data_IF_407526577859
#
_entry.id   IF_407526577859
#
_cell.length_a   1.000
_cell.length_b   1.000
_cell.length_c   1.000
_cell.angle_alpha   90.00
_cell.angle_beta   90.00
_cell.angle_gamma   90.00
#
_symmetry.space_group_name_H-M   'P 1'
#
loop_
_entity.id
_entity.type
_entity.pdbx_description
1 polymer ?
#
# COMPACT_ATOMS: atom_id res chain seq x y z
N UNK A 1 -17.46 -2.49 -11.27
CA UNK A 1 -18.68 -2.45 -11.57
C UNK A 1 -19.70 -2.20 -10.27
N UNK A 2 -21.45 -1.91 -10.48
CA UNK A 2 -22.07 -2.04 -9.22
C UNK A 2 -23.33 -2.94 -9.80
N UNK A 3 -23.93 -2.79 -8.49
CA UNK A 3 -26.09 -3.31 -8.80
C UNK A 3 -26.73 -2.24 -8.15
N UNK A 4 -27.04 -1.72 -9.16
CA UNK A 4 -27.77 -0.80 -8.96
C UNK A 4 -28.55 -0.44 -10.26
N UNK A 5 -29.86 0.11 -10.18
CA UNK A 5 -30.46 0.71 -11.86
C UNK A 5 -30.18 2.12 -11.19
N UNK A 6 -29.53 2.36 -12.78
CA UNK A 6 -29.12 4.11 -12.76
C UNK A 6 -30.66 5.22 -12.76
N UNK A 7 -30.93 5.99 -12.12
CA UNK A 7 -31.86 6.80 -12.31
C UNK A 7 -31.83 8.22 -13.44
N UNK A 8 -30.60 8.96 -12.89
CA UNK A 8 -30.56 9.76 -13.35
C UNK A 8 -29.02 9.78 -13.65
N UNK A 9 -28.05 10.54 -15.07
CA UNK A 9 -26.77 11.01 -14.81
C UNK A 9 -27.08 12.42 -15.02
N UNK A 10 -26.49 13.19 -14.99
CA UNK A 10 -25.98 15.03 -14.96
C UNK A 10 -24.99 15.41 -14.92
N UNK A 11 -24.19 16.31 -15.24
CA UNK A 11 -23.24 17.13 -15.30
C UNK A 11 -23.30 18.15 -14.24
N UNK A 12 -22.26 18.31 -13.33
CA UNK A 12 -22.44 19.02 -12.12
C UNK A 12 -22.33 20.57 -12.32
N UNK A 13 -21.51 20.82 -13.30
CA UNK A 13 -21.45 22.11 -13.98
C UNK A 13 -22.65 23.24 -14.36
N UNK A 14 -23.50 22.99 -14.84
CA UNK A 14 -24.43 23.27 -15.75
C UNK A 14 -25.84 22.32 -15.26
N UNK A 15 -25.75 21.18 -14.27
CA UNK A 15 -26.72 20.05 -14.47
C UNK A 15 -27.73 19.70 -15.82
N UNK A 16 -26.75 20.05 -16.64
CA UNK A 16 -27.47 19.26 -18.17
C UNK A 16 -27.45 17.90 -17.56
N UNK A 17 -28.66 17.12 -17.91
CA UNK A 17 -29.13 15.92 -18.32
C UNK A 17 -28.39 14.75 -19.25
N UNK A 18 -27.49 13.87 -19.18
CA UNK A 18 -26.82 12.93 -19.91
C UNK A 18 -28.16 11.67 -20.26
N UNK A 19 -27.82 11.25 -21.34
CA UNK A 19 -28.32 10.13 -22.06
C UNK A 19 -27.39 9.33 -21.71
N UNK A 20 -27.98 8.02 -21.08
CA UNK A 20 -26.73 6.98 -20.67
C UNK A 20 -27.76 5.48 -20.83
N UNK A 21 -26.55 4.38 -21.25
CA UNK A 21 -27.20 2.84 -21.24
C UNK A 21 -26.62 2.04 -20.55
N UNK A 22 -27.79 1.37 -19.67
CA UNK A 22 -27.05 0.04 -18.70
C UNK A 22 -26.90 -1.23 -19.37
N UNK A 23 -25.66 -1.72 -19.79
CA UNK A 23 -25.53 -2.78 -20.36
C UNK A 23 -25.04 -3.80 -19.16
N UNK A 24 -24.58 -5.29 -19.70
CA UNK A 24 -23.99 -6.24 -19.01
C UNK A 24 -22.13 -5.60 -18.89
N UNK A 25 -21.80 -4.90 -19.56
CA UNK A 25 -20.33 -4.67 -19.61
C UNK A 25 -20.80 -3.47 -18.52
N UNK A 26 -21.36 -2.56 -18.12
CA UNK A 26 -21.30 -1.21 -17.38
C UNK A 26 -22.42 -0.09 -18.02
N UNK A 27 -21.98 0.99 -17.25
CA UNK A 27 -22.77 2.12 -17.45
C UNK A 27 -22.07 2.85 -18.93
N UNK A 28 -22.77 2.88 -19.85
CA UNK A 28 -22.76 3.96 -21.08
C UNK A 28 -23.06 5.23 -20.91
N UNK A 29 -22.07 6.10 -20.77
CA UNK A 29 -22.74 7.67 -20.66
C UNK A 29 -22.38 8.71 -22.02
N UNK A 30 -23.62 9.17 -22.72
CA UNK A 30 -23.65 9.77 -24.05
C UNK A 30 -23.11 11.18 -23.48
N UNK A 31 -21.88 12.20 -23.44
CA UNK A 31 -21.82 13.54 -23.44
C UNK A 31 -21.76 14.12 -24.81
N UNK A 32 -22.44 14.71 -24.98
CA UNK A 32 -22.26 16.15 -25.59
C UNK A 32 -21.25 16.47 -26.07
N UNK A 33 -21.15 17.14 -26.84
CA UNK A 33 -19.55 17.77 -27.63
C UNK A 33 -19.06 18.21 -26.32
N UNK A 34 -17.53 17.73 -26.00
CA UNK A 34 -17.19 18.33 -24.84
C UNK A 34 -15.57 19.27 -25.56
N UNK A 35 -16.18 20.36 -25.13
CA UNK A 35 -15.23 21.83 -24.85
C UNK A 35 -13.83 21.26 -24.49
N UNK A 36 -12.62 21.38 -24.89
CA UNK A 36 -11.43 20.71 -24.40
C UNK A 36 -10.49 21.29 -23.15
N UNK A 37 -11.03 22.38 -22.90
CA UNK A 37 -10.85 23.37 -22.20
C UNK A 37 -11.65 23.05 -20.23
N UNK A 38 -12.42 22.19 -20.51
CA UNK A 38 -12.92 21.52 -19.09
C UNK A 38 -13.21 20.13 -19.30
N UNK A 39 -12.70 19.75 -17.84
CA UNK A 39 -13.53 18.21 -17.74
C UNK A 39 -14.62 18.08 -17.11
N UNK A 40 -15.58 17.64 -17.48
CA UNK A 40 -17.27 17.08 -17.31
C UNK A 40 -16.66 16.39 -15.81
N UNK A 41 -17.33 17.25 -14.95
CA UNK A 41 -18.08 16.14 -13.90
C UNK A 41 -19.08 15.76 -13.85
N UNK A 42 -18.98 14.29 -13.79
CA UNK A 42 -20.73 13.78 -13.65
C UNK A 42 -21.24 13.97 -12.50
N UNK A 43 -22.82 13.24 -12.37
CA UNK A 43 -23.38 13.01 -10.87
C UNK A 43 -24.31 11.72 -11.17
N UNK A 44 -23.87 10.47 -10.94
CA UNK A 44 -25.27 9.34 -11.34
C UNK A 44 -25.92 9.15 -10.07
N UNK A 45 -27.39 9.20 -10.09
CA UNK A 45 -28.21 9.20 -8.97
C UNK A 45 -28.59 7.25 -9.33
N UNK A 46 -28.90 6.78 -8.45
CA UNK A 46 -29.30 5.29 -8.21
C UNK A 46 -30.61 5.37 -7.38
N UNK A 47 -32.01 4.82 -7.98
CA UNK A 47 -33.10 4.69 -7.95
C UNK A 47 -33.54 3.98 -6.64
N UNK A 48 -32.81 3.20 -6.14
CA UNK A 48 -32.81 2.55 -4.94
C UNK A 48 -32.07 1.97 -4.43
N UNK A 49 -30.40 3.05 -4.51
CA UNK A 49 -29.03 2.82 -3.82
C UNK A 49 -28.68 1.69 -4.93
N UNK A 50 -27.66 1.56 -4.55
CA UNK A 50 -26.34 0.56 -5.47
C UNK A 50 -25.41 0.12 -4.29
N UNK A 51 -25.44 -1.15 -4.94
CA UNK A 51 -23.85 -1.93 -4.31
C UNK A 51 -22.93 -1.73 -5.28
N UNK A 52 -21.50 -1.26 -4.94
CA UNK A 52 -20.12 -1.39 -5.69
C UNK A 52 -19.87 -3.51 -5.26
N UNK A 53 -19.81 -3.69 -6.68
CA UNK A 53 -19.41 -5.38 -6.83
C UNK A 53 -17.95 -5.12 -6.56
N UNK A 54 -17.10 -6.04 -5.71
CA UNK A 54 -16.03 -5.83 -4.76
C UNK A 54 -15.09 -6.25 -6.45
N UNK A 55 -13.91 -5.70 -6.97
CA UNK A 55 -13.28 -5.61 -7.99
C UNK A 55 -12.34 -7.23 -7.97
N UNK A 56 -12.01 -7.37 -6.73
CA UNK A 56 -11.08 -8.46 -6.22
C UNK A 56 -12.00 -9.49 -5.39
N UNK A 57 -12.60 -10.59 -5.75
CA UNK A 57 -12.78 -11.60 -4.51
C UNK A 57 -11.91 -12.58 -4.41
N UNK A 58 -11.67 -12.44 -3.00
CA UNK A 58 -10.23 -13.97 -2.69
C UNK A 58 -10.68 -14.83 -2.60
N UNK A 59 -10.64 -15.95 -2.97
CA UNK A 59 -11.40 -17.50 -2.99
C UNK A 59 -10.38 -18.31 -2.33
N UNK A 60 -9.19 -17.99 -2.08
CA UNK A 60 -8.18 -19.27 -1.42
C UNK A 60 -7.11 -18.63 -1.33
N UNK A 61 -5.64 -18.41 -0.08
CA UNK A 61 -4.97 -17.54 0.25
C UNK A 61 -4.90 -16.87 1.71
N UNK A 62 -4.02 -16.07 1.53
CA UNK A 62 -4.43 -14.78 2.78
C UNK A 62 -4.90 -13.61 2.00
N UNK A 63 -5.70 -13.06 3.22
CA UNK A 63 -5.63 -11.02 2.73
C UNK A 63 -4.19 -10.47 2.69
N UNK A 64 -3.79 -9.87 2.12
CA UNK A 64 -2.31 -9.14 2.21
C UNK A 64 -2.80 -7.55 1.92
N UNK A 65 -1.82 -6.87 1.86
CA UNK A 65 -1.72 -5.86 1.03
C UNK A 65 -1.72 -5.68 -0.15
N UNK A 66 -1.15 -6.94 -0.84
CA UNK A 66 -1.49 -6.81 -2.53
C UNK A 66 -2.30 -7.14 -3.22
N UNK A 67 -3.56 -7.98 -2.15
CA UNK A 67 -4.52 -8.20 -2.79
C UNK A 67 -5.83 -7.04 -1.89
N UNK A 68 -5.29 -6.59 -1.17
CA UNK A 68 -6.56 -5.31 -0.70
C UNK A 68 -7.39 -4.26 -1.90
N UNK A 69 -8.13 -3.88 -1.93
CA UNK A 69 -8.36 -2.31 -2.14
C UNK A 69 -7.82 -1.49 -1.04
N UNK A 70 -6.91 -0.74 -1.89
CA UNK A 70 -6.47 0.57 -0.18
C UNK A 70 -7.59 1.97 -0.50
N UNK A 71 -7.79 2.54 0.93
CA UNK A 71 -8.52 3.80 1.00
C UNK A 71 -6.99 4.53 1.81
N UNK A 72 -7.16 5.32 1.08
CA UNK A 72 -5.96 6.54 0.88
C UNK A 72 -7.03 7.93 1.21
N UNK A 73 -5.69 8.22 2.23
CA UNK A 73 -5.97 10.04 2.68
C UNK A 73 -4.95 10.88 1.81
N UNK A 74 -5.31 12.20 2.40
CA UNK A 74 -4.14 13.29 1.97
C UNK A 74 -3.76 13.64 3.13
N UNK A 75 -2.55 13.03 3.41
CA UNK A 75 -1.36 13.52 4.55
C UNK A 75 -0.33 14.57 4.46
N UNK A 76 -0.54 15.28 5.35
CA UNK A 76 1.04 16.45 4.45
C UNK A 76 0.84 17.69 6.08
N UNK A 77 1.88 17.54 6.59
CA UNK A 77 3.06 18.44 7.37
C UNK A 77 3.06 20.28 7.15
N UNK A 78 3.18 20.12 5.65
CA UNK A 78 3.13 21.43 5.35
C UNK A 78 3.32 20.80 3.83
N UNK A 79 3.32 22.66 2.89
CA UNK A 79 3.56 22.21 1.29
C UNK A 79 4.22 21.06 0.89
N UNK A 80 5.80 21.29 1.32
CA UNK A 80 6.09 20.18 0.91
C UNK A 80 6.57 18.84 1.26
N UNK A 81 5.56 18.78 2.18
CA UNK A 81 5.73 17.23 2.72
C UNK A 81 3.95 16.97 2.69
N UNK A 82 3.81 17.01 1.59
CA UNK A 82 2.27 16.53 0.86
C UNK A 82 1.98 14.90 0.75
N UNK A 83 1.68 14.38 0.71
CA UNK A 83 1.16 12.98 0.41
C UNK A 83 0.04 11.71 0.59
N UNK A 84 0.02 10.92 -0.58
CA UNK A 84 -0.99 10.19 -0.16
C UNK A 84 -0.61 9.11 0.84
N UNK A 85 -1.41 9.07 2.29
CA UNK A 85 -1.21 8.04 3.08
C UNK A 85 -2.37 6.87 3.28
N UNK A 86 -1.46 5.58 2.89
CA UNK A 86 -2.61 4.27 3.24
C UNK A 86 -3.12 4.37 4.55
N UNK A 87 -4.72 4.37 4.76
CA UNK A 87 -5.01 4.27 6.01
C UNK A 87 -5.98 3.59 5.73
N UNK A 88 -6.66 2.40 5.33
CA UNK A 88 -7.53 1.16 5.06
C UNK A 88 -7.01 0.46 4.11
N UNK A 89 -7.57 -0.88 4.44
CA UNK A 89 -7.52 -2.09 3.99
C UNK A 89 -8.73 -2.22 3.90
N UNK A 90 -9.59 -2.82 2.28
CA UNK A 90 -10.54 -3.39 2.82
C UNK A 90 -10.40 -4.72 2.00
N UNK A 91 -10.99 -5.60 1.75
CA UNK A 91 -10.87 -7.41 1.27
C UNK A 91 -12.33 -7.66 0.91
N UNK A 92 -12.27 -8.54 -0.01
CA UNK A 92 -13.56 -9.39 -0.09
C UNK A 92 -13.25 -10.62 -0.27
N UNK A 93 -13.88 -11.66 0.22
CA UNK A 93 -13.27 -12.84 0.06
C UNK A 93 -14.72 -13.93 0.05
N UNK A 94 -14.50 -14.99 -0.99
CA UNK A 94 -15.92 -15.68 -0.91
C UNK A 94 -15.43 -17.10 0.22
N UNK A 95 -16.80 -17.56 0.61
CA UNK A 95 -16.75 -18.58 1.43
C UNK A 95 -18.55 -18.95 1.41
N UNK A 96 -18.86 -20.28 2.33
CA UNK A 96 -19.74 -20.73 2.30
C UNK A 96 -19.67 -21.33 4.05
N UNK A 97 -19.10 -21.01 4.73
CA UNK A 97 -19.06 -21.44 6.24
C UNK A 97 -19.67 -20.22 6.63
N UNK A 98 -20.69 -20.62 7.72
CA UNK A 98 -21.22 -19.86 8.28
C UNK A 98 -20.31 -18.86 9.84
N UNK A 99 -19.40 -19.50 9.99
CA UNK A 99 -18.57 -18.88 11.36
C UNK A 99 -17.30 -19.43 10.50
N UNK A 100 -16.40 -18.39 10.59
CA UNK A 100 -14.39 -18.52 10.47
C UNK A 100 -13.46 -18.26 12.08
N UNK A 101 -12.59 -18.54 12.11
CA UNK A 101 -11.92 -18.63 13.30
C UNK A 101 -10.51 -17.83 12.65
N UNK A 102 -10.48 -16.62 12.31
CA UNK A 102 -9.45 -15.78 11.38
C UNK A 102 -8.39 -15.59 12.74
N UNK A 103 -7.43 -15.61 11.81
CA UNK A 103 -5.45 -15.50 12.03
C UNK A 103 -5.10 -14.13 11.14
N UNK A 104 -4.11 -13.44 12.45
CA UNK A 104 -3.74 -11.90 12.01
C UNK A 104 -1.77 -12.72 11.83
N UNK A 105 -1.65 -12.71 11.26
CA UNK A 105 -0.31 -12.40 10.76
C UNK A 105 0.97 -11.18 10.34
N UNK A 106 1.72 -10.68 11.66
CA UNK A 106 2.54 -9.73 11.29
C UNK A 106 4.30 -9.41 12.17
N UNK A 107 4.59 -8.85 12.05
CA UNK A 107 5.80 -8.43 11.96
C UNK A 107 6.23 -7.53 13.50
N UNK A 108 7.73 -7.23 13.64
CA UNK A 108 7.10 -6.05 15.09
C UNK A 108 7.42 -4.93 14.14
N UNK A 109 7.16 -4.34 13.17
CA UNK A 109 6.66 -3.00 12.85
C UNK A 109 5.50 -2.74 12.84
N UNK A 110 4.83 -3.86 13.22
CA UNK A 110 3.05 -3.76 13.64
C UNK A 110 2.85 -3.77 15.24
N UNK A 111 3.82 -4.17 15.14
CA UNK A 111 3.50 -4.63 17.07
C UNK A 111 3.37 -3.26 18.02
N UNK A 112 2.00 -3.78 19.07
CA UNK A 112 1.67 -2.51 19.66
C UNK A 112 0.25 -1.41 19.30
N UNK A 113 0.15 -1.44 17.95
CA UNK A 113 -0.59 -1.00 17.38
C UNK A 113 -2.29 -1.71 17.80
N UNK A 114 -3.06 -0.81 17.98
CA UNK A 114 -4.21 -1.16 18.24
C UNK A 114 -5.25 -0.57 16.63
N UNK A 115 -5.54 -2.07 16.40
CA UNK A 115 -6.57 -2.05 14.52
C UNK A 115 -7.98 -2.23 15.28
N UNK A 116 -8.45 -1.60 14.03
CA UNK A 116 -10.08 -2.21 14.43
C UNK A 116 -10.00 -3.10 12.78
N UNK A 117 -11.02 -4.41 13.03
CA UNK A 117 -10.89 -5.28 11.89
C UNK A 117 -12.70 -5.65 12.05
N UNK A 118 -13.16 -5.01 10.73
CA UNK A 118 -14.83 -5.57 10.31
C UNK A 118 -14.76 -6.56 9.56
N UNK A 119 -15.91 -7.63 9.97
CA UNK A 119 -15.74 -8.55 9.07
C UNK A 119 -16.97 -8.76 9.23
N UNK A 120 -17.86 -8.37 7.60
CA UNK A 120 -19.47 -7.84 7.29
C UNK A 120 -19.46 -6.96 8.28
N UNK A 121 -20.53 -7.06 9.39
CA UNK A 121 -21.36 -6.37 10.19
C UNK A 121 -20.76 -5.93 11.67
N UNK A 122 -20.07 -7.30 11.78
CA UNK A 122 -19.13 -7.30 13.07
C UNK A 122 -17.84 -6.71 12.87
N UNK A 123 -17.82 -5.70 14.48
CA UNK A 123 -16.44 -5.01 14.78
C UNK A 123 -15.52 -5.75 15.64
N UNK A 124 -14.45 -5.69 15.87
CA UNK A 124 -13.43 -6.08 16.89
C UNK A 124 -12.38 -4.84 16.51
N UNK A 125 -11.60 -4.39 18.18
CA UNK A 125 -10.96 -3.81 18.51
C UNK A 125 -9.65 -4.78 19.38
N UNK A 126 -8.06 -4.61 18.07
CA UNK A 126 -7.47 -5.88 18.40
C UNK A 126 -5.97 -5.13 18.88
N UNK A 127 -5.35 -5.57 19.94
CA UNK A 127 -3.96 -4.72 20.10
C UNK A 127 -3.13 -5.98 19.35
N UNK A 128 -2.05 -6.00 18.62
CA UNK A 128 -1.62 -6.04 17.94
C UNK A 128 0.16 -6.93 18.70
N UNK A 129 -0.39 -7.65 20.02
CA UNK A 129 0.71 -8.42 20.92
C UNK A 129 1.67 -9.80 20.72
N UNK A 130 2.64 -9.60 20.83
CA UNK A 130 3.75 -10.76 20.56
C UNK A 130 3.23 -12.34 21.18
N UNK A 131 2.30 -13.04 20.12
CA UNK A 131 2.20 -14.43 20.66
C UNK A 131 2.49 -14.74 19.79
N UNK A 132 2.83 -16.43 19.78
CA UNK A 132 3.21 -17.19 18.81
C UNK A 132 3.89 -17.21 17.81
N UNK A 133 5.58 -17.09 18.13
CA UNK A 133 6.23 -16.58 16.75
C UNK A 133 6.92 -17.98 15.85
N UNK A 134 6.80 -17.48 15.10
CA UNK A 134 7.49 -18.31 13.73
C UNK A 134 9.08 -17.33 13.32
N UNK A 135 10.50 -18.09 13.45
CA UNK A 135 11.29 -17.19 12.50
C UNK A 135 11.27 -17.93 11.56
N UNK A 136 10.77 -17.40 10.50
CA UNK A 136 10.69 -17.24 8.89
C UNK A 136 12.59 -17.32 8.13
N UNK A 137 13.00 -18.32 7.38
CA UNK A 137 14.35 -18.24 6.96
C UNK A 137 14.39 -18.10 5.18
N UNK A 138 15.25 -16.78 4.84
CA UNK A 138 14.85 -17.01 3.65
C UNK A 138 16.10 -18.21 2.81
N UNK A 139 15.71 -18.56 1.49
CA UNK A 139 15.71 -19.59 1.21
C UNK A 139 17.08 -19.56 0.45
N UNK A 140 18.24 -20.47 0.90
CA UNK A 140 19.51 -19.88 0.74
C UNK A 140 19.90 -19.84 -1.46
N UNK A 141 20.67 -18.99 -1.68
CA UNK A 141 20.34 -18.89 -3.49
C UNK A 141 19.05 -18.34 -3.75
N UNK A 142 18.00 -18.00 -3.11
CA UNK A 142 16.80 -17.86 -3.72
C UNK A 142 16.65 -16.39 -4.36
N UNK A 143 17.33 -15.53 -3.77
CA UNK A 143 17.71 -13.99 -4.37
C UNK A 143 18.99 -13.71 -4.25
N UNK A 144 19.12 -12.96 -5.21
CA UNK A 144 19.92 -12.26 -5.72
C UNK A 144 19.95 -10.37 -5.51
N UNK A 145 20.57 -9.66 -4.80
CA UNK A 145 21.07 -8.57 -4.95
C UNK A 145 21.82 -7.96 -6.28
N UNK A 146 20.86 -7.59 -7.27
CA UNK A 146 21.46 -6.50 -8.33
C UNK A 146 22.15 -5.30 -8.01
N UNK A 147 22.14 -4.59 -8.84
CA UNK A 147 22.35 -3.36 -8.84
C UNK A 147 21.49 -2.07 -8.11
N UNK A 148 22.10 -1.59 -7.01
CA UNK A 148 22.01 -0.47 -6.93
C UNK A 148 21.96 1.13 -7.28
N UNK A 149 21.13 2.11 -8.09
CA UNK A 149 21.03 3.30 -8.27
C UNK A 149 20.79 4.08 -7.55
N UNK A 150 20.81 5.60 -8.05
CA UNK A 150 20.32 6.60 -7.04
C UNK A 150 19.76 8.08 -8.29
N UNK A 151 19.19 8.60 -7.77
CA UNK A 151 18.75 9.98 -8.46
C UNK A 151 18.82 10.91 -7.53
N UNK A 152 18.03 12.00 -7.69
CA UNK A 152 17.84 13.43 -7.10
C UNK A 152 16.42 13.18 -7.32
N UNK A 153 15.89 13.09 -6.03
CA UNK A 153 14.55 13.29 -6.15
C UNK A 153 13.96 14.69 -6.64
N UNK A 154 12.69 14.71 -7.30
CA UNK A 154 12.42 16.25 -7.58
C UNK A 154 11.21 15.69 -6.50
N UNK A 155 10.65 17.13 -6.90
CA UNK A 155 9.02 18.02 -6.22
C UNK A 155 9.23 17.65 -4.99
N UNK A 156 7.83 17.85 -4.67
CA UNK A 156 7.34 17.42 -2.87
C UNK A 156 7.37 15.88 -2.88
N UNK A 157 7.13 15.71 -1.08
CA UNK A 157 7.66 14.48 -1.34
C UNK A 157 6.81 13.11 -1.35
N UNK A 158 5.56 13.50 -1.64
CA UNK A 158 4.44 12.74 -2.20
C UNK A 158 4.51 12.24 -3.72
N UNK A 159 5.25 12.75 -4.69
CA UNK A 159 5.82 12.87 -6.24
C UNK A 159 6.46 11.96 -6.05
N UNK A 160 6.33 10.51 -6.61
CA UNK A 160 7.75 9.72 -7.74
C UNK A 160 7.28 9.51 -8.87
N UNK A 161 7.79 9.48 -9.82
CA UNK A 161 7.79 9.56 -11.19
C UNK A 161 7.55 7.84 -11.88
N UNK A 162 8.09 7.13 -10.41
CA UNK A 162 8.26 5.31 -10.98
C UNK A 162 7.09 4.80 -10.33
N UNK A 163 5.87 5.80 -9.86
CA UNK A 163 4.82 4.99 -9.19
C UNK A 163 4.11 4.59 -10.30
N UNK A 164 4.20 3.93 -11.54
CA UNK A 164 3.36 3.23 -12.41
C UNK A 164 2.75 1.76 -12.55
N UNK A 165 3.26 1.25 -11.23
CA UNK A 165 2.84 -0.54 -11.60
C UNK A 165 4.04 -1.21 -12.50
N UNK A 166 4.70 -0.37 -13.09
CA UNK A 166 5.72 -1.35 -14.11
C UNK A 166 7.12 -0.92 -13.50
N UNK A 167 7.89 -2.20 -13.80
CA UNK A 167 9.39 -1.80 -13.46
C UNK A 167 10.25 -0.93 -14.46
N UNK A 168 10.90 -0.14 -13.81
CA UNK A 168 11.51 0.79 -14.48
C UNK A 168 12.51 0.33 -15.75
N UNK A 169 12.39 0.78 -17.31
CA UNK A 169 12.94 0.19 -18.35
C UNK A 169 14.33 0.86 -18.22
N UNK A 170 15.34 -0.85 -18.68
CA UNK A 170 16.73 -0.17 -18.49
C UNK A 170 17.45 1.02 -19.26
N UNK A 171 17.01 1.27 -20.55
CA UNK A 171 16.89 2.59 -20.92
C UNK A 171 16.91 3.88 -20.09
N UNK A 172 15.72 3.53 -19.72
CA UNK A 172 15.31 4.88 -18.63
C UNK A 172 16.68 4.93 -17.38
N UNK A 173 16.74 3.84 -17.01
CA UNK A 173 17.81 3.64 -15.82
C UNK A 173 19.52 4.34 -16.07
N UNK A 174 19.83 3.37 -17.45
CA UNK A 174 21.12 4.51 -17.93
C UNK A 174 20.75 5.90 -18.06
N UNK A 175 20.06 6.17 -18.25
CA UNK A 175 19.72 7.36 -18.62
C UNK A 175 19.95 8.67 -17.69
N UNK A 176 18.67 8.30 -16.97
CA UNK A 176 18.24 9.09 -15.29
C UNK A 176 18.73 8.54 -14.04
N UNK A 177 19.55 7.64 -14.00
CA UNK A 177 20.26 6.85 -12.55
C UNK A 177 21.86 6.84 -12.66
N UNK A 178 22.59 6.97 -11.60
CA UNK A 178 23.41 6.92 -10.73
C UNK A 178 23.88 5.76 -10.52
N UNK A 179 24.58 4.98 -11.06
CA UNK A 179 25.05 3.57 -9.94
C UNK A 179 25.83 3.85 -9.07
N UNK A 180 25.54 2.75 -8.01
CA UNK A 180 26.32 3.23 -6.89
C UNK A 180 26.61 1.69 -6.78
N UNK A 181 28.38 1.98 -6.57
CA UNK A 181 29.18 0.77 -7.12
C UNK A 181 29.52 0.23 -5.33
N UNK A 182 29.82 1.15 -4.53
CA UNK A 182 30.19 0.77 -3.17
C UNK A 182 28.95 1.38 -2.21
N UNK A 183 28.05 0.40 -1.31
CA UNK A 183 26.65 0.33 -0.52
C UNK A 183 27.16 -0.58 0.57
N UNK A 184 27.64 -0.42 1.86
CA UNK A 184 27.28 -0.85 2.84
C UNK A 184 25.95 -1.55 3.27
N UNK A 185 25.31 -2.47 2.88
CA UNK A 185 24.38 -2.85 3.29
C UNK A 185 23.88 -3.57 5.14
N UNK A 186 22.51 -2.54 5.44
CA UNK A 186 22.88 -2.97 7.02
C UNK A 186 23.56 -1.83 8.22
N UNK A 187 24.39 -1.15 7.25
CA UNK A 187 24.92 0.31 7.93
C UNK A 187 24.52 1.19 7.80
N UNK A 188 24.33 2.49 8.49
CA UNK A 188 23.36 3.45 8.39
C UNK A 188 24.44 4.70 8.07
N UNK A 189 23.93 4.83 6.67
CA UNK A 189 25.10 5.95 5.47
C UNK A 189 24.31 7.37 6.15
N UNK A 190 25.21 8.81 6.12
CA UNK A 190 24.75 9.56 5.75
C UNK A 190 25.12 10.64 4.35
N UNK A 191 24.32 10.82 3.91
CA UNK A 191 24.72 11.71 2.42
C UNK A 191 24.31 13.89 3.51
N UNK A 192 25.10 14.53 2.84
CA UNK A 192 24.98 16.12 2.83
C UNK A 192 23.86 16.43 1.89
N UNK A 193 22.54 16.94 2.46
CA UNK A 193 21.44 17.15 1.78
C UNK A 193 20.59 17.75 2.55
N UNK A 194 20.64 19.30 1.86
CA UNK A 194 19.73 20.53 2.69
C UNK A 194 18.04 19.94 2.84
N UNK A 195 17.79 20.63 4.04
CA UNK A 195 16.22 20.33 4.02
C UNK A 195 15.29 20.98 2.61
N UNK A 196 14.43 20.06 2.53
CA UNK A 196 13.75 19.85 1.74
C UNK A 196 14.27 19.04 0.59
N UNK A 197 15.52 18.42 0.83
CA UNK A 197 16.03 17.13 -0.26
C UNK A 197 15.24 16.04 -0.22
N UNK A 198 15.64 15.28 -1.37
CA UNK A 198 15.36 14.12 -1.20
C UNK A 198 16.21 13.36 -2.29
N UNK A 199 16.69 12.26 -2.26
CA UNK A 199 17.34 11.12 -3.19
C UNK A 199 16.29 9.86 -3.35
N UNK A 200 15.90 9.53 -4.26
CA UNK A 200 15.89 7.98 -4.86
C UNK A 200 16.66 7.35 -4.88
N UNK A 201 16.43 6.36 -5.06
CA UNK A 201 17.44 4.73 -4.56
C UNK A 201 16.56 3.63 -5.74
N UNK A 202 17.21 2.72 -6.17
CA UNK A 202 16.50 1.64 -6.76
C UNK A 202 17.08 0.39 -6.99
N UNK A 203 16.55 -0.32 -6.13
CA UNK A 203 17.69 -1.75 -5.85
C UNK A 203 16.87 -3.03 -6.66
N UNK A 204 17.92 -4.00 -7.57
CA UNK A 204 17.03 -4.36 -8.21
C UNK A 204 17.49 -5.94 -7.56
N UNK A 205 16.29 -6.75 -7.38
CA UNK A 205 16.32 -8.00 -6.74
C UNK A 205 15.69 -9.06 -7.40
N UNK A 206 16.66 -9.78 -8.26
CA UNK A 206 16.45 -11.32 -8.66
C UNK A 206 16.00 -11.97 -7.66
N UNK A 207 15.05 -12.85 -8.08
CA UNK A 207 14.17 -13.85 -7.35
C UNK A 207 14.12 -15.07 -8.35
N UNK A 208 14.35 -16.47 -7.54
CA UNK A 208 14.37 -17.34 -8.00
C UNK A 208 12.53 -17.99 -8.85
N UNK A 209 11.87 -17.36 -7.86
CA UNK A 209 10.42 -17.87 -7.27
C UNK A 209 9.65 -16.97 -7.18
N UNK A 210 8.04 -16.91 -7.46
CA UNK A 210 7.24 -16.37 -6.42
C UNK A 210 7.75 -16.25 -4.51
N UNK A 211 8.28 -15.12 -4.02
CA UNK A 211 8.15 -15.69 -2.59
C UNK A 211 8.27 -14.47 -1.75
N UNK A 212 7.91 -13.96 -0.26
CA UNK A 212 8.45 -13.10 0.27
C UNK A 212 9.83 -12.87 1.11
N UNK A 213 10.14 -12.20 0.63
CA UNK A 213 11.50 -11.68 1.54
C UNK A 213 11.17 -10.53 2.76
N UNK A 214 12.54 -9.90 3.30
CA UNK A 214 12.33 -8.86 4.71
C UNK A 214 13.37 -8.37 3.96
N UNK A 215 13.17 -7.01 4.21
CA UNK A 215 14.04 -5.66 4.37
C UNK A 215 13.77 -5.10 5.58
N UNK A 216 15.17 -4.48 6.24
CA UNK A 216 14.74 -3.39 7.32
C UNK A 216 15.31 -2.39 6.83
N UNK A 217 14.61 -1.03 6.66
CA UNK A 217 14.92 -0.36 5.93
C UNK A 217 15.29 0.43 7.15
N UNK A 218 16.04 2.01 7.11
CA UNK A 218 16.68 2.91 8.16
C UNK A 218 16.51 4.05 7.29
N UNK A 219 15.82 5.02 7.87
CA UNK A 219 15.66 6.43 7.66
C UNK A 219 15.12 7.71 8.59
N UNK A 220 15.56 8.34 7.81
CA UNK A 220 15.55 9.92 8.62
C UNK A 220 14.16 10.11 9.01
N UNK A 221 13.69 11.42 8.67
CA UNK A 221 12.19 12.09 8.23
C UNK A 221 11.60 11.76 7.96
N UNK A 222 11.41 11.49 6.20
CA UNK A 222 10.68 10.78 5.57
C UNK A 222 10.84 9.22 4.79
N UNK A 223 9.83 8.54 4.25
CA UNK A 223 10.23 7.61 2.99
C UNK A 223 9.21 7.36 1.93
N UNK A 224 9.01 7.00 0.98
CA UNK A 224 8.17 6.45 0.25
C UNK A 224 8.87 5.38 -0.31
N UNK A 225 8.11 4.08 -0.48
CA UNK A 225 8.75 2.77 -0.98
C UNK A 225 7.36 2.40 -2.09
N UNK A 226 8.19 1.71 -3.07
CA UNK A 226 7.47 0.96 -4.16
C UNK A 226 8.47 0.11 -4.35
N UNK A 227 7.44 -1.39 -4.61
CA UNK A 227 8.44 -2.06 -5.36
C UNK A 227 7.52 -2.62 -6.56
N UNK A 228 8.07 -3.09 -7.50
CA UNK A 228 7.98 -3.00 -8.97
C UNK A 228 7.04 -2.12 -9.79
N UNK A 229 7.46 -0.60 -9.22
CA UNK A 229 6.36 0.50 -9.41
C UNK A 229 4.58 0.45 -8.53
N UNK A 230 4.80 -0.50 -7.31
CA UNK A 230 3.31 -0.40 -6.99
C UNK A 230 3.94 0.02 -5.49
N UNK A 231 2.76 0.79 -4.78
CA UNK A 231 2.95 1.70 -3.78
C UNK A 231 3.28 0.57 -2.45
N UNK A 232 3.89 0.57 -1.41
CA UNK A 232 3.93 -0.25 -0.45
C UNK A 232 3.72 0.73 0.43
N UNK A 233 4.12 1.50 0.37
CA UNK A 233 4.16 2.37 2.10
C UNK A 233 4.92 4.06 2.08
N UNK A 234 4.28 4.89 2.64
CA UNK A 234 4.90 5.97 2.51
C UNK A 234 4.51 6.69 3.86
N UNK A 235 4.95 7.51 4.53
CA UNK A 235 5.09 8.02 5.96
C UNK A 235 6.18 8.57 6.52
N UNK A 236 6.12 10.53 6.75
CA UNK A 236 6.79 11.21 7.86
C UNK A 236 6.82 10.68 9.45
N UNK A 237 7.75 11.20 9.60
CA UNK A 237 7.84 10.74 11.17
C UNK A 237 7.39 12.19 12.21
N UNK A 238 6.22 11.50 12.61
CA UNK A 238 5.76 13.08 13.25
C UNK A 238 6.04 13.56 14.53
N UNK A 239 7.42 12.77 14.69
CA UNK A 239 8.68 12.93 16.21
C UNK A 239 9.64 13.34 15.42
N UNK A 240 9.95 13.84 14.24
CA UNK A 240 10.83 14.59 13.58
C UNK A 240 12.07 13.53 13.68
N UNK A 241 12.27 12.39 14.05
CA UNK A 241 13.25 11.83 14.15
C UNK A 241 14.58 11.57 13.23
N UNK A 242 15.31 12.01 13.71
CA UNK A 242 16.70 12.40 12.74
C UNK A 242 16.78 10.46 12.17
N UNK A 243 16.73 9.42 13.07
CA UNK A 243 16.60 8.16 12.57
C UNK A 243 15.83 7.32 13.18
N UNK A 244 15.19 6.64 12.29
CA UNK A 244 14.36 4.75 13.22
C UNK A 244 14.14 4.17 11.84
N UNK A 245 14.21 2.72 12.19
CA UNK A 245 14.43 1.70 11.10
C UNK A 245 12.71 1.10 10.57
N UNK A 246 12.23 0.65 10.01
CA UNK A 246 10.67 -0.56 9.75
C UNK A 246 11.78 -1.74 8.95
N UNK A 247 10.80 -2.90 9.28
CA UNK A 247 11.05 -4.06 8.74
C UNK A 247 9.91 -4.22 7.69
N UNK A 248 10.13 -4.27 6.28
CA UNK A 248 9.17 -4.49 5.46
C UNK A 248 9.05 -5.60 4.64
N UNK A 249 7.76 -6.54 4.81
CA UNK A 249 7.69 -7.52 3.53
C UNK A 249 7.61 -7.89 2.09
N UNK A 250 8.76 -7.89 1.40
CA UNK A 250 8.82 -7.80 -0.20
C UNK A 250 8.06 -9.08 -0.94
N UNK A 251 6.67 -8.99 -1.36
CA UNK A 251 6.51 -10.03 -1.86
C UNK A 251 7.09 -10.21 -3.46
N UNK A 252 8.39 -10.77 -3.52
CA UNK A 252 8.71 -10.86 -5.17
C UNK A 252 8.13 -11.66 -5.63
N UNK A 253 8.12 -11.48 -7.28
CA UNK A 253 7.71 -12.19 -8.58
C UNK A 253 9.06 -13.30 -8.77
N UNK A 254 8.72 -13.90 -9.34
CA UNK A 254 9.77 -15.14 -10.16
C UNK A 254 11.01 -13.82 -10.91
N UNK A 255 12.02 -13.95 -11.17
CA UNK A 255 12.52 -13.08 -12.06
C UNK A 255 13.06 -11.39 -11.37
N UNK A 256 13.12 -11.00 -12.17
CA UNK A 256 13.47 -9.49 -11.86
C UNK A 256 12.38 -8.94 -11.28
N UNK A 257 12.67 -7.82 -10.12
CA UNK A 257 12.20 -7.29 -9.02
C UNK A 257 13.05 -5.94 -8.90
N UNK A 258 12.58 -4.51 -8.37
CA UNK A 258 12.90 -3.41 -8.34
C UNK A 258 12.53 -2.79 -6.79
N UNK A 259 12.50 -2.52 -6.02
CA UNK A 259 13.05 -2.01 -5.21
C UNK A 259 13.06 -0.31 -5.01
N UNK A 260 12.44 0.75 -4.98
CA UNK A 260 12.68 2.03 -5.53
C UNK A 260 11.81 2.23 -3.79
N UNK A 261 12.87 3.68 -3.29
CA UNK A 261 12.88 4.14 -2.15
C UNK A 261 12.78 5.78 -2.31
N UNK A 262 12.21 6.61 -1.97
CA UNK A 262 12.67 7.65 -1.78
C UNK A 262 12.79 7.82 -0.53
N UNK A 263 14.02 9.02 -0.03
CA UNK A 263 14.37 9.29 1.13
C UNK A 263 14.20 10.40 1.46
N UNK A 264 13.22 10.68 1.89
CA UNK A 264 12.84 12.69 1.89
C UNK A 264 13.24 13.54 3.17
N UNK A 265 14.33 14.33 3.28
CA UNK A 265 14.61 15.44 4.50
C UNK A 265 13.96 16.36 4.73
N UNK A 266 13.71 16.03 5.33
CA UNK A 266 12.70 17.72 5.80
C UNK A 266 13.12 18.92 6.59
N UNK A 267 13.74 18.36 7.61
CA UNK A 267 14.62 18.78 8.68
C UNK A 267 15.73 18.76 8.67
N UNK A 268 16.57 18.03 8.54
CA UNK A 268 18.34 18.18 8.80
C UNK A 268 19.06 18.46 7.35
N UNK A 269 19.79 19.01 7.95
CA UNK A 269 21.17 18.93 7.47
C UNK A 269 21.66 18.20 6.42
N UNK A 270 21.77 16.93 6.59
CA UNK A 270 21.94 15.50 6.35
C UNK A 270 20.91 14.60 6.10
N UNK A 271 20.79 13.83 5.65
CA UNK A 271 19.84 12.71 5.52
C UNK A 271 20.62 11.43 5.75
N UNK A 272 19.88 10.54 6.85
CA UNK A 272 20.39 9.34 7.23
C UNK A 272 19.58 8.65 6.20
N UNK A 273 20.03 7.47 5.73
CA UNK A 273 19.40 6.04 5.00
C UNK A 273 19.98 4.68 5.49
N UNK A 274 19.13 3.74 4.97
CA UNK A 274 20.07 2.33 5.23
C UNK A 274 19.40 1.48 4.36
N UNK A 275 19.77 0.31 3.72
CA UNK A 275 18.89 -1.13 3.23
C UNK A 275 19.75 -1.85 4.18
N UNK A 276 19.00 -3.06 4.35
CA UNK A 276 18.98 -4.15 4.84
C UNK A 276 18.31 -5.31 4.55
N UNK A 277 18.71 -6.70 3.42
CA UNK A 277 18.10 -7.75 3.26
C UNK A 277 17.98 -8.13 4.66
N UNK A 278 17.73 -9.29 4.97
CA UNK A 278 17.23 -10.12 6.17
C UNK A 278 17.07 -11.70 5.70
N UNK A 279 18.05 -12.34 6.06
CA UNK A 279 18.40 -14.10 6.23
C UNK A 279 17.30 -14.36 6.90
N UNK A 280 16.44 -14.19 8.21
CA UNK A 280 15.52 -14.44 8.71
C UNK A 280 14.44 -13.28 9.70
N UNK A 281 13.39 -13.62 10.16
CA UNK A 281 12.63 -12.57 10.36
C UNK A 281 11.68 -13.35 11.16
N UNK A 282 10.94 -12.31 12.32
CA UNK A 282 10.09 -13.30 13.13
C UNK A 282 8.64 -12.70 12.60
N UNK A 283 7.60 -13.26 12.42
CA UNK A 283 6.41 -13.54 11.77
C UNK A 283 5.44 -13.97 13.38
N UNK A 284 4.64 -12.73 13.94
CA UNK A 284 3.48 -13.35 14.87
C UNK A 284 2.27 -14.06 14.30
N UNK A 285 1.54 -14.60 15.51
CA UNK A 285 0.62 -15.03 14.95
C UNK A 285 -0.74 -14.40 16.04
N UNK A 286 -1.41 -13.88 15.68
CA UNK A 286 -3.08 -13.55 16.75
C UNK A 286 -3.99 -14.51 16.29
N UNK A 287 -4.43 -14.68 17.20
CA UNK A 287 -6.12 -15.98 16.90
C UNK A 287 -6.99 -14.64 17.27
N UNK A 288 -8.04 -14.69 16.67
CA UNK A 288 -9.01 -13.87 16.62
C UNK A 288 -10.48 -14.45 17.24
N UNK A 289 -11.38 -13.31 17.94
CA UNK A 289 -12.17 -14.29 18.35
C UNK A 289 -13.07 -14.77 17.18
N UNK A 290 -13.97 -15.94 16.84
CA UNK A 290 -14.58 -16.07 15.68
C UNK A 290 -16.02 -15.23 15.07
N UNK A 291 -16.01 -14.50 13.84
CA UNK A 291 -16.88 -14.47 13.90
C UNK A 291 -18.34 -15.04 12.69
N UNK A 292 -19.18 -14.82 13.15
CA UNK A 292 -20.42 -15.42 12.58
C UNK A 292 -20.99 -14.46 11.12
N UNK A 293 -20.83 -15.29 9.93
CA UNK A 293 -20.11 -14.81 9.13
C UNK A 293 -22.04 -14.29 8.27
N UNK A 294 -22.13 -12.89 7.64
CA UNK A 294 -24.14 -13.03 7.39
C UNK A 294 -24.54 -13.38 6.14
N UNK A 295 -25.65 -14.26 6.44
CA UNK A 295 -26.39 -15.11 5.27
C UNK A 295 -26.77 -14.42 4.23
N UNK A 296 -26.92 -12.94 3.90
CA UNK A 296 -27.51 -12.31 3.42
C UNK A 296 -26.64 -11.90 2.07
N UNK A 297 -25.38 -12.16 2.23
CA UNK A 297 -24.26 -11.47 1.76
C UNK A 297 -24.07 -12.84 0.23
N UNK A 298 -24.66 -13.60 -0.29
CA UNK A 298 -24.45 -14.70 -0.99
C UNK A 298 -23.24 -15.28 -0.82
N UNK A 299 -22.74 -15.50 -0.02
CA UNK A 299 -21.16 -16.54 0.02
C UNK A 299 -20.27 -15.52 -0.26
N UNK A 300 -19.84 -13.91 -0.37
CA UNK A 300 -19.40 -12.63 -0.54
C UNK A 300 -19.00 -12.03 0.99
N UNK A 301 -18.57 -12.43 1.22
CA UNK A 301 -18.06 -10.92 2.65
C UNK A 301 -16.95 -10.37 2.49
N UNK A 302 -17.03 -9.41 3.14
CA UNK A 302 -16.49 -8.35 3.81
C UNK A 302 -15.23 -8.11 4.57
N UNK A 303 -13.42 -7.84 4.49
CA UNK A 303 -12.89 -7.21 5.51
C UNK A 303 -12.54 -6.34 5.57
N UNK A 304 -12.38 -5.10 6.70
CA UNK A 304 -11.92 -4.10 6.29
C UNK A 304 -10.64 -4.21 7.94
N UNK A 305 -9.83 -3.25 7.56
CA UNK A 305 -8.77 -3.38 8.64
C UNK A 305 -8.53 -1.56 8.85
N UNK A 306 -8.51 -1.24 9.95
CA UNK A 306 -8.09 0.51 10.00
C UNK A 306 -7.36 0.40 11.63
N UNK A 307 -6.43 1.27 11.72
CA UNK A 307 -6.36 2.11 12.89
C UNK A 307 -7.48 2.40 13.61
N UNK A 308 -7.22 1.86 14.74
CA UNK A 308 -8.29 2.23 15.87
C UNK A 308 -8.26 3.59 16.38
N UNK A 309 -7.36 3.74 17.06
CA UNK A 309 -6.25 5.37 17.02
C UNK A 309 -5.42 6.13 16.49
N UNK A 310 -5.29 6.12 15.65
CA UNK A 310 -4.70 7.01 14.92
C UNK A 310 -4.62 8.32 15.09
N UNK A 311 -3.07 8.88 15.16
CA UNK A 311 -2.89 10.21 15.26
C UNK A 311 -4.13 11.53 14.69
N UNK A 312 -4.38 11.26 13.72
CA UNK A 312 -4.97 11.86 12.84
C UNK A 312 -6.08 11.05 11.87
N UNK A 313 -7.12 11.63 11.25
CA UNK A 313 -7.91 10.21 9.79
C UNK A 313 -7.33 10.33 9.01
N UNK A 314 -5.67 10.96 8.94
CA UNK A 314 -5.45 10.63 7.63
C UNK A 314 -4.11 10.40 7.91
N UNK A 315 -3.43 9.51 9.24
CA UNK A 315 -2.04 9.56 9.88
C UNK A 315 -2.21 7.59 8.73
N UNK A 316 -0.31 7.50 8.47
CA UNK A 316 -0.38 6.39 7.25
C UNK A 316 -0.28 4.71 8.51
N UNK A 317 -0.98 4.03 7.95
CA UNK A 317 -1.38 2.85 8.41
C UNK A 317 -0.16 1.89 9.03
N UNK A 318 0.86 1.70 7.97
CA UNK A 318 2.12 1.49 8.66
C UNK A 318 1.48 0.07 8.44
N UNK A 319 0.94 -0.99 8.18
CA UNK A 319 0.42 -2.40 8.82
C UNK A 319 0.94 -3.01 6.95
N UNK A 320 1.71 -2.58 6.64
CA UNK A 320 2.06 -3.16 4.93
C UNK A 320 2.49 -4.73 5.09
N UNK A 321 3.04 -5.22 6.52
CA UNK A 321 3.48 -6.59 6.33
C UNK A 321 2.36 -7.31 6.96
N UNK A 322 0.97 -7.10 7.19
CA UNK A 322 -0.01 -8.09 7.76
C UNK A 322 -0.48 -8.84 6.86
N UNK A 323 -0.62 -9.65 7.32
CA UNK A 323 -1.82 -11.15 6.61
C UNK A 323 -2.88 -11.65 7.53
N UNK A 324 -4.19 -11.75 6.68
CA UNK A 324 -5.29 -12.29 7.45
C UNK A 324 -5.28 -13.56 6.86
N UNK A 325 -5.80 -14.72 7.74
CA UNK A 325 -6.10 -15.96 6.87
C UNK A 325 -7.58 -16.23 7.32
N UNK A 326 -8.31 -16.11 6.57
CA UNK A 326 -10.30 -16.45 6.95
C UNK A 326 -10.43 -17.51 6.39
N UNK A 327 -9.74 -18.48 6.24
CA UNK A 327 -10.12 -20.03 5.34
C UNK A 327 -9.94 -21.31 6.33
#
# INVERSE_FOLDING_TARGET
GYEGRVDEVKMLGNSQICDFTETKDGLRIYLQTLDTDHIPVLKVSFKDGYVVKPYNVIQKGLLSHHNAVHTYGHSSQDYYGGYKSLIGYDWSFKTNKKKINPSIYFTDNEKDKLVSIRIDDTEQQIKLLRENSKTIYLSKSSVKLGSLYSKRGRGVFGYIEEEQGTIIPTNVIKENWTPIEEFNYGEKQSVKLNPRGSILMMQEIESTKNQTIAVELGTGNAVYVLLNGEYITAHFSPERKEWQTETLLLPLKKGMNQLVIKHFNRFEDKLNYSIKPLDSWQVYTLLLQPFVLSSDKGGVHKVSMILAEPNSKVSPLRLNNIEIKVF
#
